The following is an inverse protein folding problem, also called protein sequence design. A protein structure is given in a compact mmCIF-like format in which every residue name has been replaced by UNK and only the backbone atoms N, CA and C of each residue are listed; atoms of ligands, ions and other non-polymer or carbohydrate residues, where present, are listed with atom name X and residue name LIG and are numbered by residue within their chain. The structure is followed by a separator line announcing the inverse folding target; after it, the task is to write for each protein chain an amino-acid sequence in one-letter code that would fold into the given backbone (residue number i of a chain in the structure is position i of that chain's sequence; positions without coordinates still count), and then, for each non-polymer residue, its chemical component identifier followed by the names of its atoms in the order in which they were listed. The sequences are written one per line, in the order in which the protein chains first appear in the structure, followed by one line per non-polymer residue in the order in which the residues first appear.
data_IF_138448427145
#
_entry.id   IF_138448427145
#
_cell.length_a   1.000
_cell.length_b   1.000
_cell.length_c   1.000
_cell.angle_alpha   90.00
_cell.angle_beta   90.00
_cell.angle_gamma   90.00
#
_symmetry.space_group_name_H-M   'P 1'
#
loop_
_entity.id
_entity.type
_entity.pdbx_description
1 polymer ?
#
# COMPACT_ATOMS: atom_id res chain seq x y z
N UNK A 1 8.68 -14.43 11.82
CA UNK A 1 7.23 -13.64 11.93
C UNK A 1 6.76 -12.52 12.32
N UNK A 2 6.08 -11.32 11.54
CA UNK A 2 6.29 -10.39 12.22
C UNK A 2 4.65 -10.56 12.70
N UNK A 3 3.83 -10.41 14.08
CA UNK A 3 2.44 -10.15 13.95
C UNK A 3 2.40 -8.90 15.44
N UNK A 4 2.69 -7.74 15.40
CA UNK A 4 2.15 -7.20 16.03
C UNK A 4 1.08 -7.13 16.43
N UNK A 5 0.91 -6.87 17.85
CA UNK A 5 -0.04 -6.46 18.87
C UNK A 5 -0.43 -5.43 19.38
N UNK A 6 -0.95 -4.91 18.35
CA UNK A 6 -1.72 -3.13 18.15
C UNK A 6 -2.95 -3.08 19.31
N UNK A 7 -3.15 -1.66 19.86
CA UNK A 7 -4.12 -0.92 20.28
C UNK A 7 -4.31 0.07 20.25
N UNK A 8 -5.25 0.49 19.44
CA UNK A 8 -4.72 1.58 18.54
C UNK A 8 -3.85 1.94 17.51
N UNK A 9 -2.92 3.05 17.98
CA UNK A 9 -1.78 3.37 17.17
C UNK A 9 -1.39 2.80 17.86
N UNK A 10 -0.77 2.16 19.29
CA UNK A 10 0.61 1.79 19.85
C UNK A 10 0.61 0.42 19.25
N UNK A 11 2.24 -0.38 19.24
CA UNK A 11 2.68 -1.60 19.73
C UNK A 11 2.52 -2.21 21.05
N UNK A 12 1.59 -2.85 21.50
CA UNK A 12 1.94 -3.49 22.63
C UNK A 12 3.03 -4.65 22.45
N UNK A 13 3.14 -5.26 22.01
CA UNK A 13 3.89 -6.26 21.60
C UNK A 13 4.65 -6.82 20.42
N UNK A 14 5.48 -7.12 19.98
CA UNK A 14 5.75 -7.82 18.83
C UNK A 14 6.69 -9.32 18.73
N UNK A 15 5.79 -10.41 19.30
CA UNK A 15 6.48 -11.71 18.88
C UNK A 15 6.83 -11.82 17.94
N UNK A 16 8.84 -11.97 17.79
CA UNK A 16 9.59 -12.26 17.06
C UNK A 16 9.48 -13.86 17.03
N UNK A 17 9.21 -14.49 15.40
CA UNK A 17 8.83 -15.91 15.20
C UNK A 17 9.58 -16.24 14.04
N UNK A 18 10.95 -17.13 14.03
CA UNK A 18 11.48 -17.32 12.76
C UNK A 18 10.00 -17.82 11.93
N UNK A 19 9.50 -17.88 10.70
CA UNK A 19 8.65 -19.03 9.77
C UNK A 19 8.91 -18.41 8.27
N UNK A 20 8.88 -19.35 7.45
CA UNK A 20 8.95 -19.39 6.27
C UNK A 20 7.86 -18.27 5.62
N UNK A 21 7.66 -17.76 5.01
CA UNK A 21 7.06 -16.73 4.31
C UNK A 21 6.95 -16.90 3.00
N UNK A 22 5.81 -17.16 2.22
CA UNK A 22 5.70 -17.80 1.09
C UNK A 22 4.65 -16.56 0.32
N UNK A 23 5.69 -15.92 -0.36
CA UNK A 23 5.41 -15.22 -1.17
C UNK A 23 5.19 -15.24 -2.89
N UNK A 24 3.77 -14.77 -3.33
CA UNK A 24 3.01 -15.90 -4.37
C UNK A 24 3.32 -14.96 -5.65
N UNK A 25 3.59 -15.51 -6.75
CA UNK A 25 4.10 -14.20 -8.04
C UNK A 25 2.62 -13.98 -8.08
N UNK A 26 1.73 -12.94 -8.47
CA UNK A 26 0.98 -11.90 -8.21
C UNK A 26 -0.22 -12.46 -9.06
N UNK A 27 0.77 -12.87 -10.82
CA UNK A 27 0.57 -12.99 -12.09
C UNK A 27 -0.08 -14.19 -12.37
N UNK A 28 0.75 -15.23 -11.49
CA UNK A 28 0.44 -16.63 -11.52
C UNK A 28 -0.41 -17.15 -10.87
N UNK A 29 -1.27 -16.58 -10.17
CA UNK A 29 -1.84 -17.38 -9.04
C UNK A 29 -3.64 -16.48 -9.18
N UNK A 30 -4.35 -17.71 -9.30
CA UNK A 30 -5.88 -17.21 -9.02
C UNK A 30 -6.26 -17.97 -7.97
N UNK A 31 -7.64 -17.38 -7.66
CA UNK A 31 -8.52 -17.67 -6.45
C UNK A 31 -8.41 -19.58 -6.22
N UNK A 32 -8.79 -20.01 -7.76
CA UNK A 32 -9.09 -21.67 -7.79
C UNK A 32 -7.89 -22.09 -7.57
N UNK A 33 -6.49 -21.73 -7.38
CA UNK A 33 -5.68 -21.96 -6.88
C UNK A 33 -5.47 -22.57 -5.39
N UNK A 34 -6.46 -21.64 -4.41
CA UNK A 34 -5.90 -21.55 -3.20
C UNK A 34 -5.67 -22.43 -2.40
N UNK A 35 -6.29 -23.98 -2.64
CA UNK A 35 -6.35 -25.23 -2.05
C UNK A 35 -5.44 -25.75 -2.16
N UNK A 36 -4.64 -25.77 -3.38
CA UNK A 36 -3.44 -26.51 -3.93
C UNK A 36 -2.00 -25.56 -3.50
N UNK A 37 -2.10 -24.13 -3.33
CA UNK A 37 -1.25 -23.88 -2.34
C UNK A 37 -1.38 -23.86 -0.81
N UNK A 38 -2.27 -24.06 -0.55
CA UNK A 38 -2.57 -24.47 1.10
C UNK A 38 -1.93 -25.30 1.19
N UNK A 39 -2.40 -26.93 0.31
CA UNK A 39 -1.90 -27.90 0.21
C UNK A 39 -0.39 -28.44 0.26
N UNK A 40 0.37 -27.73 -0.63
CA UNK A 40 1.64 -27.29 -1.00
C UNK A 40 2.33 -26.71 -0.56
N UNK A 41 2.13 -26.32 0.78
CA UNK A 41 2.64 -25.69 2.17
C UNK A 41 2.99 -26.51 2.72
N UNK A 42 4.28 -25.96 3.44
CA UNK A 42 5.62 -26.91 4.33
C UNK A 42 4.89 -27.14 5.64
N UNK A 43 5.13 -28.32 5.77
CA UNK A 43 4.58 -28.31 7.53
C UNK A 43 4.75 -27.70 8.70
N UNK A 44 6.10 -27.25 8.66
CA UNK A 44 6.21 -25.97 9.89
C UNK A 44 5.31 -24.92 9.93
N UNK A 45 5.37 -24.64 10.38
CA UNK A 45 4.54 -23.09 10.61
C UNK A 45 4.76 -21.66 9.52
N UNK A 46 4.04 -21.41 8.62
CA UNK A 46 4.30 -20.71 7.31
C UNK A 46 3.16 -19.38 7.58
N UNK A 47 3.88 -18.33 6.67
CA UNK A 47 2.91 -17.43 5.99
C UNK A 47 2.45 -17.26 4.67
N UNK A 48 2.10 -17.40 4.35
CA UNK A 48 0.79 -16.94 2.57
C UNK A 48 0.24 -15.73 2.57
N UNK A 49 1.17 -14.88 2.15
CA UNK A 49 1.15 -13.61 1.67
C UNK A 49 0.14 -13.48 0.56
N UNK A 50 -1.00 -12.26 0.94
CA UNK A 50 -1.40 -12.23 -0.71
C UNK A 50 -2.27 -13.55 -1.16
N UNK A 51 -2.60 -14.37 -0.55
CA UNK A 51 -3.19 -15.51 -1.21
C UNK A 51 -4.71 -15.50 -1.73
N UNK A 52 -4.87 -15.21 -3.09
CA UNK A 52 -6.32 -15.26 -3.44
C UNK A 52 -6.83 -15.77 -3.59
N UNK A 53 -8.32 -15.32 -3.05
CA UNK A 53 -9.52 -16.32 -2.39
C UNK A 53 -11.22 -16.06 -2.80
N UNK A 54 -11.82 -16.81 -3.11
CA UNK A 54 -13.22 -16.75 -3.76
C UNK A 54 -14.04 -15.73 -2.73
N UNK A 55 -14.03 -16.08 -1.55
CA UNK A 55 -14.94 -15.99 -0.87
C UNK A 55 -13.85 -15.46 0.50
N UNK A 56 -14.47 -14.70 1.77
CA UNK A 56 -14.08 -14.52 3.23
C UNK A 56 -13.80 -15.80 3.76
N UNK A 57 -12.67 -16.01 3.90
CA UNK A 57 -11.92 -17.17 5.04
C UNK A 57 -12.36 -17.30 6.16
N UNK A 58 -12.81 -17.74 7.31
CA UNK A 58 -12.88 -18.07 8.71
C UNK A 58 -11.43 -17.34 9.32
N UNK A 59 -11.63 -16.31 10.03
CA UNK A 59 -10.53 -15.63 11.01
C UNK A 59 -9.63 -16.82 11.41
N UNK A 60 -10.57 -18.12 12.21
CA UNK A 60 -9.69 -19.08 12.82
C UNK A 60 -10.53 -20.66 11.87
N UNK A 61 -9.72 -21.23 11.68
CA UNK A 61 -10.44 -22.35 11.48
C UNK A 61 -9.16 -23.92 11.30
N UNK A 62 -9.31 -24.53 11.20
CA UNK A 62 -8.50 -25.83 11.07
C UNK A 62 -8.04 -26.16 9.54
N UNK A 63 -7.61 -26.56 9.07
CA UNK A 63 -6.91 -27.02 8.01
C UNK A 63 -5.81 -28.26 7.63
N UNK A 64 -6.29 -29.56 7.44
CA UNK A 64 -5.28 -30.90 7.28
C UNK A 64 -4.73 -30.64 8.86
N UNK A 65 -5.33 -30.57 9.97
CA UNK A 65 -4.84 -31.13 11.24
C UNK A 65 -4.12 -29.82 11.71
N UNK A 66 -3.66 -28.78 10.94
CA UNK A 66 -3.29 -27.11 10.80
C UNK A 66 -4.11 -26.16 11.58
N UNK A 67 -3.81 -25.20 12.60
CA UNK A 67 -4.80 -24.52 12.92
C UNK A 67 -4.29 -23.13 11.65
N UNK A 68 -5.16 -22.95 11.21
CA UNK A 68 -5.21 -21.86 9.83
C UNK A 68 -5.76 -20.51 10.49
N UNK A 69 -5.16 -19.35 10.42
CA UNK A 69 -4.95 -17.98 10.92
C UNK A 69 -5.27 -16.84 10.27
N UNK A 70 -6.42 -16.06 9.55
CA UNK A 70 -6.47 -15.53 9.03
C UNK A 70 -6.61 -13.95 9.35
N UNK A 71 -5.52 -13.28 9.89
CA UNK A 71 -5.54 -12.08 10.52
C UNK A 71 -6.00 -11.00 9.73
N UNK A 72 -5.86 -10.98 8.36
CA UNK A 72 -6.00 -9.86 7.42
C UNK A 72 -6.42 -10.39 5.95
N UNK A 73 -8.30 -9.81 5.70
CA UNK A 73 -8.51 -10.20 4.61
C UNK A 73 -8.85 -8.47 3.49
N UNK A 74 -8.44 -8.56 2.34
CA UNK A 74 -8.21 -6.85 2.02
C UNK A 74 -8.80 -7.10 -0.12
N UNK A 75 -9.24 -6.18 -0.24
CA UNK A 75 -9.08 -6.01 -1.60
C UNK A 75 -7.29 -5.62 -2.31
N UNK A 76 -6.58 -6.00 -3.16
CA UNK A 76 -5.55 -6.09 -4.04
C UNK A 76 -5.78 -5.61 -5.36
N UNK A 77 -6.14 -3.99 -5.22
CA UNK A 77 -5.90 -3.07 -6.15
C UNK A 77 -4.57 -3.53 -7.36
N UNK A 78 -4.80 -3.69 -8.76
CA UNK A 78 -3.88 -3.72 -9.27
C UNK A 78 -3.92 -2.39 -11.04
N UNK A 79 -3.52 -2.42 -11.93
CA UNK A 79 -4.42 -1.79 -13.39
C UNK A 79 -2.70 -2.47 -13.98
N UNK A 80 -3.85 -3.27 -15.60
CA UNK A 80 -3.08 -3.98 -16.27
C UNK A 80 -2.71 -3.45 -17.42
N UNK A 81 -1.70 -2.99 -17.26
CA UNK A 81 -0.64 -2.13 -18.21
C UNK A 81 -0.76 -2.51 -19.20
N UNK A 82 -1.16 -3.90 -20.16
CA UNK A 82 -1.29 -3.97 -21.12
C UNK A 82 -2.13 -3.90 -22.25
N UNK A 83 -3.22 -2.80 -21.48
CA UNK A 83 -4.90 -2.81 -22.03
C UNK A 83 -4.76 -1.36 -23.07
N UNK A 84 -3.74 -0.63 -22.81
CA UNK A 84 -3.07 0.88 -23.65
C UNK A 84 -4.13 1.40 -22.88
N UNK A 85 -3.20 3.29 -22.47
CA UNK A 85 -3.43 4.02 -21.92
C UNK A 85 -4.80 4.92 -22.00
N UNK A 86 -5.71 4.78 -23.66
CA UNK A 86 -6.99 5.16 -23.35
C UNK A 86 -8.36 4.00 -23.25
N UNK A 87 -7.48 3.00 -22.97
CA UNK A 87 -8.68 2.28 -22.22
C UNK A 87 -8.63 2.13 -21.05
N UNK A 88 -7.52 2.56 -20.57
CA UNK A 88 -7.17 2.36 -18.78
C UNK A 88 -8.26 3.81 -18.98
N UNK A 89 -7.94 4.98 -19.60
CA UNK A 89 -8.33 6.50 -19.16
C UNK A 89 -10.44 6.14 -19.24
N UNK A 90 -10.63 5.67 -20.55
CA UNK A 90 -12.25 5.24 -21.00
C UNK A 90 -13.06 4.99 -19.33
N UNK A 91 -11.89 4.15 -18.23
CA UNK A 91 -12.60 3.45 -17.04
C UNK A 91 -12.99 4.24 -16.31
N UNK A 92 -12.56 5.59 -16.30
CA UNK A 92 -12.70 7.07 -15.59
C UNK A 92 -14.66 7.43 -15.62
N UNK A 93 -14.36 8.51 -15.16
CA UNK A 93 -15.70 9.00 -15.54
C UNK A 93 -15.57 10.30 -16.34
N UNK A 94 -16.11 10.95 -16.81
CA UNK A 94 -15.75 12.38 -17.23
C UNK A 94 -15.42 13.28 -16.52
N UNK A 95 -16.05 13.36 -15.52
CA UNK A 95 -15.82 14.31 -14.51
C UNK A 95 -14.33 13.99 -14.00
N UNK A 96 -14.34 12.64 -13.51
CA UNK A 96 -12.80 12.27 -13.21
C UNK A 96 -11.19 12.71 -14.18
N UNK A 97 -11.80 12.51 -15.47
CA UNK A 97 -10.66 12.87 -16.30
C UNK A 97 -10.72 14.54 -16.08
N UNK A 98 -11.58 15.17 -16.29
CA UNK A 98 -11.86 16.67 -16.30
C UNK A 98 -10.95 16.74 -15.40
N UNK A 99 -10.97 16.37 -13.93
CA UNK A 99 -10.39 16.71 -12.61
C UNK A 99 -9.03 16.37 -12.81
N UNK A 100 -8.41 15.07 -13.09
CA UNK A 100 -7.28 15.12 -13.62
C UNK A 100 -6.04 16.21 -14.42
N UNK A 101 -7.01 16.68 -15.58
CA UNK A 101 -6.36 17.28 -16.19
C UNK A 101 -6.28 18.45 -15.55
N UNK A 102 -7.20 19.03 -14.73
CA UNK A 102 -7.08 19.89 -14.58
C UNK A 102 -6.21 20.53 -13.35
N UNK A 103 -6.02 18.94 -12.45
CA UNK A 103 -4.57 19.05 -11.47
C UNK A 103 -3.38 19.30 -12.10
N UNK A 104 -3.17 18.48 -13.14
CA UNK A 104 -1.71 18.25 -14.12
C UNK A 104 -1.30 19.86 -14.44
N UNK A 105 -2.61 20.61 -14.82
CA UNK A 105 -2.78 21.94 -15.60
C UNK A 105 -2.24 22.91 -14.41
N UNK A 106 -3.26 22.83 -13.14
CA UNK A 106 -2.55 23.38 -12.35
C UNK A 106 -1.23 23.52 -11.49
N UNK A 107 -0.96 22.35 -11.79
CA UNK A 107 0.54 22.19 -11.08
C UNK A 107 1.70 22.57 -12.22
N UNK A 108 1.32 22.80 -13.54
CA UNK A 108 2.07 23.01 -14.62
C UNK A 108 1.99 24.60 -14.57
N UNK A 109 1.41 25.58 -14.26
CA UNK A 109 1.41 26.97 -14.47
C UNK A 109 2.00 27.75 -12.87
N UNK A 110 2.01 26.51 -11.77
CA UNK A 110 2.66 27.16 -10.77
C UNK A 110 4.22 26.69 -10.99
N UNK A 111 4.34 25.72 -12.01
CA UNK A 111 5.80 25.48 -12.25
C UNK A 111 6.28 25.87 -13.54
N UNK A 112 5.64 27.20 -14.01
CA UNK A 112 6.30 28.09 -14.76
C UNK A 112 5.64 27.33 -16.44
N UNK A 113 4.77 26.57 -16.57
CA UNK A 113 4.34 26.03 -18.02
C UNK A 113 4.60 24.40 -18.11
N UNK A 114 5.53 23.85 -17.50
CA UNK A 114 4.93 22.10 -17.73
C UNK A 114 5.82 21.79 -16.18
N UNK A 115 5.01 20.66 -15.93
CA UNK A 115 5.20 19.97 -14.66
C UNK A 115 6.81 19.28 -15.02
N UNK A 116 7.53 19.43 -14.31
CA UNK A 116 9.02 18.81 -13.97
C UNK A 116 9.11 17.36 -12.89
N UNK A 117 8.68 16.45 -13.59
CA UNK A 117 8.95 14.99 -13.08
C UNK A 117 9.94 14.98 -13.38
N UNK A 118 10.97 13.56 -12.47
CA UNK A 118 11.89 12.81 -13.25
C UNK A 118 11.90 11.51 -13.01
N UNK A 119 12.59 10.61 -13.59
CA UNK A 119 12.64 9.21 -13.64
C UNK A 119 14.13 8.80 -13.03
N UNK A 120 14.40 7.65 -12.40
CA UNK A 120 15.61 7.53 -12.03
C UNK A 120 15.25 6.09 -12.10
N UNK A 121 16.56 5.30 -12.15
CA UNK A 121 16.50 3.54 -12.41
C UNK A 121 17.86 3.19 -12.48
N UNK A 122 18.89 4.10 -12.96
CA UNK A 122 20.51 3.89 -12.61
C UNK A 122 20.53 3.90 -11.28
N UNK A 123 21.61 2.81 -10.94
CA UNK A 123 22.26 3.17 -9.51
C UNK A 123 22.54 4.11 -9.26
N UNK A 124 23.83 5.19 -9.88
CA UNK A 124 23.71 6.90 -9.69
C UNK A 124 22.69 7.37 -9.37
N UNK A 125 21.44 7.18 -10.43
CA UNK A 125 20.26 7.89 -10.25
C UNK A 125 19.18 7.40 -9.09
N UNK A 126 19.19 6.51 -8.69
CA UNK A 126 18.67 6.09 -7.70
C UNK A 126 19.17 6.05 -6.21
N UNK A 127 20.24 6.55 -6.22
CA UNK A 127 21.09 7.18 -5.06
C UNK A 127 20.36 8.43 -4.80
N UNK A 128 20.55 9.11 -6.19
CA UNK A 128 20.10 10.86 -5.93
C UNK A 128 18.39 10.84 -5.06
N UNK A 129 17.85 9.54 -6.01
CA UNK A 129 16.16 9.38 -6.30
C UNK A 129 16.09 9.33 -4.57
N UNK A 130 16.78 8.36 -4.14
CA UNK A 130 16.69 8.37 -2.47
C UNK A 130 16.75 9.07 -1.49
N UNK A 131 17.93 10.21 -2.05
CA UNK A 131 18.54 11.15 -1.19
C UNK A 131 17.69 12.45 -1.18
N UNK A 132 16.72 12.59 -2.10
CA UNK A 132 15.69 13.63 -2.39
C UNK A 132 14.15 13.29 -1.79
N UNK A 133 14.27 12.13 -2.00
CA UNK A 133 12.80 11.37 -1.90
C UNK A 133 12.61 10.97 -0.15
N UNK A 134 13.74 10.92 0.93
CA UNK A 134 14.30 11.16 1.73
C UNK A 134 13.79 12.16 2.50
N UNK A 135 14.17 13.25 1.92
CA UNK A 135 13.75 14.76 2.53
C UNK A 135 12.21 14.81 2.55
N UNK A 136 11.74 14.61 1.09
CA UNK A 136 10.35 14.79 1.12
C UNK A 136 9.51 14.01 2.44
N UNK A 137 10.17 12.54 2.09
CA UNK A 137 9.74 11.75 2.93
C UNK A 137 9.34 11.90 5.03
N UNK A 138 10.61 12.27 5.54
CA UNK A 138 11.15 12.76 6.70
C UNK A 138 9.77 14.15 7.05
N UNK A 139 9.58 14.33 5.99
CA UNK A 139 8.30 15.62 6.32
C UNK A 139 7.24 15.51 6.44
N UNK A 140 6.78 14.08 5.12
CA UNK A 140 5.48 13.34 5.78
C UNK A 140 4.38 12.97 6.93
N UNK A 141 3.30 13.11 6.68
CA UNK A 141 2.47 12.43 8.07
C UNK A 141 2.41 11.04 8.27
N UNK A 142 2.97 10.26 7.06
CA UNK A 142 3.09 8.93 7.29
C UNK A 142 4.04 8.88 8.05
N UNK A 143 5.50 9.41 8.02
CA UNK A 143 6.41 8.96 8.57
C UNK A 143 6.35 9.42 10.05
N UNK A 144 6.11 11.06 10.50
CA UNK A 144 5.92 11.19 11.54
C UNK A 144 5.22 10.77 12.98
N UNK A 145 3.73 10.07 11.86
CA UNK A 145 2.62 9.66 13.04
C UNK A 145 3.01 8.07 13.52
N UNK A 146 3.18 7.65 11.86
CA UNK A 146 2.98 6.00 11.71
C UNK A 146 4.56 5.25 11.61
N UNK A 147 5.26 5.45 11.58
CA UNK A 147 7.14 5.35 10.88
C UNK A 147 6.80 4.29 9.66
N UNK A 148 6.06 5.10 8.89
CA UNK A 148 5.65 4.12 7.73
C UNK A 148 6.32 5.13 6.42
N UNK A 149 7.72 6.25 6.48
CA UNK A 149 7.55 6.18 5.25
C UNK A 149 8.95 5.60 4.55
N UNK A 150 9.76 6.24 3.34
CA UNK A 150 10.85 5.73 2.58
C UNK A 150 11.86 5.12 3.68
N UNK A 151 11.98 4.23 4.02
CA UNK A 151 13.26 3.68 4.69
C UNK A 151 14.72 4.54 4.46
N UNK A 152 15.11 4.95 5.32
CA UNK A 152 16.73 5.80 5.22
C UNK A 152 18.09 5.04 5.53
N UNK A 153 18.25 3.49 5.92
CA UNK A 153 19.26 2.62 6.45
C UNK A 153 19.97 2.43 5.31
N UNK A 154 21.52 2.59 5.80
CA UNK A 154 22.94 1.95 4.51
C UNK A 154 21.95 0.66 3.83
N UNK A 155 21.66 -0.38 4.23
CA UNK A 155 21.15 -1.52 3.82
C UNK A 155 19.89 -1.19 3.10
N UNK A 156 18.99 -0.84 2.85
CA UNK A 156 18.15 -0.28 2.11
C UNK A 156 18.64 0.26 0.51
N UNK A 157 19.54 1.81 1.08
CA UNK A 157 20.17 1.87 -0.33
C UNK A 157 20.88 1.48 -0.65
N UNK A 158 21.51 0.41 0.01
CA UNK A 158 22.72 -0.80 -0.80
C UNK A 158 21.48 -1.68 -1.49
N UNK A 159 20.32 -2.20 -1.35
CA UNK A 159 19.23 -3.00 -1.90
C UNK A 159 18.70 -2.54 -3.37
N UNK A 160 18.59 -0.85 -2.83
CA UNK A 160 17.94 0.25 -3.37
C UNK A 160 18.96 0.03 -5.10
N UNK A 161 20.28 0.26 -5.35
CA UNK A 161 21.65 -0.13 -5.98
C UNK A 161 22.04 -1.30 -6.54
N UNK A 162 21.56 -2.19 -5.76
CA UNK A 162 21.81 -3.73 -6.35
C UNK A 162 20.60 -3.67 -7.20
N UNK A 163 19.37 -3.63 -7.23
CA UNK A 163 18.00 -3.48 -7.69
C UNK A 163 18.30 -2.58 -9.01
N UNK A 164 18.51 -1.75 -8.53
CA UNK A 164 19.24 -0.56 -10.08
C UNK A 164 20.03 -1.37 -11.07
N UNK A 165 21.04 -1.98 -10.48
CA UNK A 165 21.99 -2.64 -11.35
C UNK A 165 21.29 -3.87 -12.20
N UNK A 166 20.09 -4.67 -11.70
CA UNK A 166 19.23 -5.17 -12.10
C UNK A 166 18.53 -4.93 -12.99
N UNK A 167 17.97 -3.54 -12.95
CA UNK A 167 16.81 -2.84 -13.68
C UNK A 167 15.67 -3.34 -13.04
N UNK A 168 15.55 -3.98 -12.08
CA UNK A 168 14.55 -3.89 -10.69
C UNK A 168 14.00 -3.22 -10.03
N UNK A 169 13.61 -1.44 -10.43
CA UNK A 169 13.59 -0.41 -9.55
C UNK A 169 12.97 0.75 -10.33
N UNK A 170 12.18 1.18 -10.07
CA UNK A 170 11.77 2.99 -10.68
C UNK A 170 11.89 3.78 -9.58
N UNK A 171 12.65 4.79 -9.59
CA UNK A 171 11.91 6.35 -8.59
C UNK A 171 11.50 6.90 -9.27
N UNK A 172 10.74 7.38 -8.86
CA UNK A 172 9.96 9.03 -9.40
C UNK A 172 10.01 10.34 -8.41
N UNK A 173 10.32 11.63 -8.87
CA UNK A 173 10.02 12.60 -8.34
C UNK A 173 9.33 13.69 -9.31
N UNK A 174 8.46 14.64 -7.93
CA UNK A 174 8.04 15.44 -8.70
C UNK A 174 8.46 16.59 -7.94
N UNK A 175 8.95 17.68 -9.08
CA UNK A 175 9.68 18.94 -8.60
C UNK A 175 8.84 20.01 -8.72
N UNK A 176 8.96 21.16 -7.89
CA UNK A 176 8.14 22.79 -7.91
C UNK A 176 9.11 23.33 -7.29
N UNK A 177 9.38 24.29 -8.37
CA UNK A 177 10.52 25.34 -8.59
C UNK A 177 12.03 24.64 -8.59
N UNK A 178 11.87 23.87 -8.78
CA UNK A 178 13.53 23.27 -8.09
C UNK A 178 13.49 21.87 -6.95
N UNK A 179 12.70 22.07 -6.25
CA UNK A 179 12.65 21.52 -4.80
C UNK A 179 11.61 20.49 -5.61
N UNK A 180 12.01 18.85 -4.64
CA UNK A 180 11.19 17.89 -4.65
C UNK A 180 10.18 18.06 -3.74
N UNK A 181 8.75 17.55 -4.14
CA UNK A 181 7.43 18.14 -3.38
C UNK A 181 6.89 16.63 -3.21
N UNK A 182 7.15 15.92 -4.36
CA UNK A 182 6.12 14.73 -3.74
C UNK A 182 7.44 13.12 -4.70
N UNK A 183 7.02 12.22 -4.15
CA UNK A 183 8.03 10.97 -4.68
C UNK A 183 7.02 9.51 -4.75
N UNK A 184 7.37 8.78 -5.67
CA UNK A 184 7.15 7.49 -5.86
C UNK A 184 8.26 6.47 -6.22
N UNK A 185 8.01 5.38 -5.51
CA UNK A 185 8.98 4.25 -5.80
C UNK A 185 8.44 2.98 -5.71
N UNK A 186 8.87 2.00 -6.86
CA UNK A 186 8.30 1.47 -7.08
C UNK A 186 9.38 0.33 -7.28
N UNK A 187 9.74 -1.16 -6.69
CA UNK A 187 10.42 -2.20 -6.88
C UNK A 187 9.56 -2.96 -8.09
N UNK A 188 10.74 -3.61 -8.63
CA UNK A 188 10.17 -4.55 -10.01
C UNK A 188 10.11 -5.87 -9.64
N UNK A 189 9.13 -6.76 -9.55
CA UNK A 189 9.58 -8.37 -9.59
C UNK A 189 8.64 -9.04 -10.50
N UNK A 190 9.20 -9.70 -11.67
CA UNK A 190 8.57 -10.53 -12.36
C UNK A 190 7.77 -9.80 -13.38
N UNK A 191 8.50 -8.75 -14.20
CA UNK A 191 7.44 -7.55 -14.35
C UNK A 191 6.74 -6.45 -14.22
N UNK A 192 6.44 -6.99 -12.61
CA UNK A 192 5.30 -5.87 -12.31
C UNK A 192 5.86 -5.13 -11.48
N UNK A 193 5.47 -3.71 -11.82
CA UNK A 193 5.77 -2.37 -10.79
C UNK A 193 4.78 -2.73 -9.61
N UNK A 194 5.44 -2.74 -8.48
CA UNK A 194 4.60 -2.89 -7.26
C UNK A 194 4.95 -1.30 -6.51
N UNK A 195 3.51 -0.62 -6.47
CA UNK A 195 3.69 0.75 -5.43
C UNK A 195 3.78 0.47 -4.68
N UNK A 196 5.26 0.70 -3.57
CA UNK A 196 5.86 0.41 -2.02
C UNK A 196 5.52 1.78 -1.50
N UNK A 197 6.14 2.96 -1.61
CA UNK A 197 6.06 4.15 -0.71
C UNK A 197 5.92 5.27 -2.21
N UNK A 198 4.76 6.15 -1.53
CA UNK A 198 4.38 7.05 -2.00
C UNK A 198 4.71 8.83 -1.03
N UNK A 199 5.10 9.78 -1.19
CA UNK A 199 4.65 10.62 -0.12
C UNK A 199 4.91 11.43 -1.01
N UNK A 200 4.59 12.93 -0.50
CA UNK A 200 4.21 14.38 -1.06
C UNK A 200 3.92 15.46 0.76
N UNK A 201 4.85 16.98 0.37
CA UNK A 201 4.71 17.78 0.91
C UNK A 201 3.41 18.30 1.22
N UNK A 202 2.79 18.01 2.69
CA UNK A 202 1.64 18.77 3.13
C UNK A 202 1.50 20.16 2.91
N UNK A 203 2.18 20.82 2.80
CA UNK A 203 2.50 22.20 2.17
C UNK A 203 1.72 22.38 0.69
N UNK A 204 1.73 21.63 0.23
CA UNK A 204 1.42 21.66 -1.59
C UNK A 204 0.27 20.91 -1.89
N UNK A 205 -0.45 20.43 -0.87
CA UNK A 205 -1.43 19.44 -0.42
C UNK A 205 -3.00 19.82 -1.76
N UNK A 206 -3.05 21.09 -1.70
CA UNK A 206 -3.60 22.15 -2.49
C UNK A 206 -3.07 21.84 -4.28
N UNK A 207 -2.47 21.60 -4.78
CA UNK A 207 -1.95 21.39 -5.75
C UNK A 207 -1.93 19.90 -6.51
N UNK A 208 -2.32 18.91 -5.08
CA UNK A 208 -2.73 17.41 -5.40
C UNK A 208 -1.59 16.57 -6.01
N UNK A 209 -0.19 16.81 -5.54
CA UNK A 209 1.23 16.41 -5.79
C UNK A 209 0.96 15.02 -6.34
N UNK A 210 0.72 14.14 -5.15
CA UNK A 210 1.12 12.75 -5.04
C UNK A 210 0.24 12.18 -6.07
N UNK A 211 -1.17 12.45 -6.70
CA UNK A 211 -1.93 12.03 -7.81
C UNK A 211 -1.93 12.59 -8.60
N UNK A 212 -0.76 13.73 -9.09
CA UNK A 212 -0.47 14.40 -10.46
C UNK A 212 0.63 13.33 -10.56
N UNK A 213 1.70 13.11 -9.83
CA UNK A 213 2.92 12.47 -10.25
C UNK A 213 2.03 10.85 -10.45
N UNK A 214 1.07 10.54 -9.65
CA UNK A 214 1.42 9.21 -10.35
C UNK A 214 0.15 8.81 -11.42
N UNK A 215 -0.60 10.10 -11.72
CA UNK A 215 -1.01 10.15 -12.66
C UNK A 215 0.21 9.61 -14.68
N UNK A 216 0.57 10.85 -14.14
CA UNK A 216 1.74 11.02 -14.96
C UNK A 216 2.85 9.68 -15.35
N UNK A 217 2.90 9.65 -14.02
CA UNK A 217 4.28 7.89 -13.70
C UNK A 217 2.83 6.75 -14.83
N UNK A 218 2.14 6.71 -14.06
CA UNK A 218 0.56 5.78 -15.26
C UNK A 218 1.00 6.06 -16.73
N UNK A 219 1.03 7.17 -17.08
CA UNK A 219 0.52 7.47 -18.92
C UNK A 219 1.98 7.23 -18.90
N UNK A 220 2.59 7.25 -18.67
CA UNK A 220 4.59 6.89 -18.93
C UNK A 220 4.70 5.50 -18.57
N UNK A 221 4.29 4.71 -18.06
CA UNK A 221 4.07 3.13 -17.82
C UNK A 221 3.56 2.66 -19.17
N UNK A 222 2.37 2.83 -19.40
CA UNK A 222 1.44 2.51 -20.43
C UNK A 222 2.59 2.76 -22.01
N UNK A 223 2.88 3.91 -22.07
CA UNK A 223 3.39 4.33 -23.18
C UNK A 223 4.63 3.59 -23.35
N UNK A 224 5.29 2.77 -22.36
CA UNK A 224 6.81 2.14 -22.33
C UNK A 224 6.26 0.75 -22.59
N UNK A 225 5.34 0.70 -22.75
CA UNK A 225 4.61 -1.02 -22.99
C UNK A 225 5.76 -2.31 -22.13
N UNK A 226 6.38 -2.02 -21.34
CA UNK A 226 7.47 -3.10 -20.67
C UNK A 226 6.83 -4.00 -20.21
N UNK A 227 6.00 -3.66 -18.97
CA UNK A 227 5.29 -4.45 -17.74
C UNK A 227 4.00 -4.59 -17.85
N UNK A 228 3.57 -5.58 -17.30
CA UNK A 228 2.26 -6.16 -17.45
C UNK A 228 1.22 -5.61 -16.18
N UNK A 229 1.81 -5.06 -14.84
CA UNK A 229 1.06 -5.03 -14.61
C UNK A 229 1.45 -3.39 -13.15
N UNK A 230 0.81 -2.70 -12.99
CA UNK A 230 1.24 -1.81 -11.79
C UNK A 230 0.37 -2.53 -10.61
N UNK A 231 1.32 -2.82 -9.11
CA UNK A 231 0.26 -3.52 -8.36
C UNK A 231 0.65 -2.45 -7.28
N UNK A 232 -0.93 -2.52 -6.30
CA UNK A 232 -0.87 -1.22 -5.32
C UNK A 232 -0.41 -1.45 -3.97
N UNK A 233 0.26 -2.93 -3.85
CA UNK A 233 0.62 -3.35 -2.50
C UNK A 233 -0.81 -4.09 -2.02
N UNK A 234 -0.64 -4.82 -1.19
CA UNK A 234 -1.37 -5.10 0.11
C UNK A 234 -2.18 -3.64 0.57
N UNK A 235 -3.01 -3.65 1.05
CA UNK A 235 -4.17 -2.62 1.90
C UNK A 235 -4.83 -1.86 1.59
N UNK A 236 -5.94 -0.80 2.30
CA UNK A 236 -7.34 -0.40 1.25
C UNK A 236 -6.22 1.33 1.34
N UNK A 237 -7.41 2.15 0.44
CA UNK A 237 -6.79 2.98 0.43
C UNK A 237 -7.71 3.75 -0.52
N UNK A 238 -8.41 4.95 -0.40
CA UNK A 238 -9.13 5.57 -1.78
C UNK A 238 -8.33 6.19 -2.89
N UNK A 239 -6.89 6.13 -2.65
CA UNK A 239 -6.30 6.81 -4.02
C UNK A 239 -6.31 5.04 -4.69
N UNK A 240 -5.72 3.91 -3.99
CA UNK A 240 -5.37 2.72 -4.66
C UNK A 240 -6.88 2.40 -5.64
N UNK A 241 -8.04 2.45 -4.90
CA UNK A 241 -9.80 2.52 -5.43
C UNK A 241 -9.49 3.01 -6.44
N UNK A 242 -9.04 4.54 -6.69
CA UNK A 242 -9.58 5.19 -7.30
C UNK A 242 -8.55 5.15 -9.15
N UNK A 243 -7.22 4.00 -8.76
CA UNK A 243 -6.39 4.08 -10.34
C UNK A 243 -6.59 2.40 -10.33
N UNK A 244 -6.14 1.95 -8.89
CA UNK A 244 -6.19 0.55 -9.51
C UNK A 244 -8.00 -0.02 -9.61
N UNK A 245 -8.55 -0.05 -11.08
CA UNK A 245 -9.59 -0.15 -11.60
C UNK A 245 -10.02 -1.94 -11.65
N UNK A 246 -8.79 -2.76 -11.08
CA UNK A 246 -8.98 -3.93 -11.40
C UNK A 246 -8.62 -4.50 -9.75
N UNK A 247 -9.00 -5.29 -9.50
CA UNK A 247 -8.98 -5.82 -7.66
C UNK A 247 -9.00 -7.70 -7.46
N UNK A 248 -8.16 -8.37 -7.04
CA UNK A 248 -8.26 -9.53 -6.29
C UNK A 248 -8.47 -9.83 -4.65
N UNK A 249 -9.04 -10.40 -4.69
CA UNK A 249 -9.76 -10.44 -2.95
C UNK A 249 -8.36 -11.31 -2.69
N UNK A 250 -8.22 -11.36 -1.33
CA UNK A 250 -6.92 -11.94 -1.20
C UNK A 250 -6.24 -11.85 0.78
N UNK A 251 -6.39 -12.87 0.79
CA UNK A 251 -5.77 -12.85 2.51
C UNK A 251 -4.49 -13.36 3.00
N UNK A 252 -4.20 -12.51 4.10
CA UNK A 252 -2.72 -13.32 4.71
C UNK A 252 -3.28 -14.64 5.07
N UNK A 253 -2.62 -15.64 5.00
CA UNK A 253 -3.23 -17.13 5.71
C UNK A 253 -1.62 -17.29 6.74
N UNK A 254 -1.65 -17.66 7.46
CA UNK A 254 -0.80 -18.29 8.51
C UNK A 254 -1.31 -19.95 8.94
N UNK A 255 -0.29 -20.51 8.57
CA UNK A 255 -0.39 -22.28 8.75
C UNK A 255 0.16 -22.74 9.71
N UNK A 256 -0.52 -22.76 11.20
CA UNK A 256 0.58 -23.38 12.35
C UNK A 256 0.26 -24.28 12.97
N UNK A 257 1.41 -24.87 13.30
CA UNK A 257 1.36 -26.82 14.31
C UNK A 257 0.49 -26.28 15.07
N UNK A 258 -0.62 -27.56 14.90
CA UNK A 258 -1.72 -27.36 16.26
C UNK A 258 -0.80 -27.40 18.02
N UNK A 259 -0.48 -26.48 18.35
CA UNK A 259 0.27 -26.46 19.61
C UNK A 259 -0.95 -25.15 20.51
N UNK A 260 -0.64 -25.18 22.06
CA UNK A 260 -1.27 -24.65 22.97
C UNK A 260 -0.76 -23.51 22.58
N UNK A 261 0.73 -22.92 22.62
CA UNK A 261 1.38 -21.80 22.08
C UNK A 261 0.99 -21.25 21.23
N UNK A 262 0.81 -21.62 19.99
CA UNK A 262 0.30 -21.23 18.69
C UNK A 262 -1.47 -21.02 19.15
N UNK A 263 -2.46 -21.62 19.94
CA UNK A 263 -3.58 -21.29 19.95
C UNK A 263 -3.82 -19.73 21.06
N UNK A 264 -3.14 -20.13 22.01
CA UNK A 264 -2.47 -19.17 22.82
C UNK A 264 -2.27 -17.79 22.12
N UNK A 265 -1.24 -17.58 21.74
CA UNK A 265 -0.74 -16.46 20.42
C UNK A 265 -2.16 -15.74 19.44
N UNK A 266 -2.66 -17.02 19.12
CA UNK A 266 -3.62 -16.48 17.72
C UNK A 266 -4.72 -15.81 18.76
N UNK A 267 -5.43 -16.46 19.60
CA UNK A 267 -6.83 -15.98 20.62
C UNK A 267 -5.91 -14.69 21.40
N UNK A 268 -4.41 -14.57 21.82
CA UNK A 268 -4.82 -13.05 22.17
C UNK A 268 -4.35 -11.84 21.14
N UNK A 269 -4.06 -12.23 20.25
CA UNK A 269 -3.77 -11.44 18.99
C UNK A 269 -5.43 -10.85 18.32
N UNK A 270 -6.55 -11.91 18.11
CA UNK A 270 -7.79 -11.74 18.20
C UNK A 270 -8.58 -10.91 19.33
N UNK A 271 -8.07 -11.06 21.10
CA UNK A 271 -8.80 -10.50 21.74
C UNK A 271 -7.97 -8.78 22.15
N UNK A 272 -6.76 -8.54 21.57
CA UNK A 272 -6.00 -7.34 21.64
C UNK A 272 -6.75 -6.84 20.51
N UNK A 273 -7.11 -7.34 19.10
CA UNK A 273 -7.46 -6.50 17.55
C UNK A 273 -9.26 -5.99 17.97
N UNK A 274 -9.94 -7.27 18.80
CA UNK A 274 -11.11 -6.72 18.56
C UNK A 274 -11.52 -5.87 20.03
N UNK A 275 -10.63 -5.81 21.74
CA UNK A 275 -11.17 -4.91 22.17
C UNK A 275 -10.55 -3.22 21.26
N UNK A 276 -9.41 -3.78 20.49
CA UNK A 276 -9.09 -2.54 20.28
C UNK A 276 -10.28 -1.88 19.32
N UNK A 277 -10.63 -2.61 18.48
CA UNK A 277 -12.01 -2.07 17.64
C UNK A 277 -13.00 -1.81 18.40
N UNK A 278 -13.16 -2.10 19.29
CA UNK A 278 -14.74 -1.71 20.48
C UNK A 278 -14.61 -0.45 21.11
N UNK A 279 -13.32 -0.07 21.72
CA UNK A 279 -12.71 1.04 21.77
C UNK A 279 -12.58 2.44 21.19
N UNK A 280 -12.24 1.90 19.73
CA UNK A 280 -12.07 3.16 18.44
C UNK A 280 -13.76 3.64 17.87
N UNK A 281 -14.78 2.51 18.22
CA UNK A 281 -16.26 2.48 18.44
C UNK A 281 -16.88 3.50 19.33
N UNK A 282 -16.65 3.16 19.53
CA UNK A 282 -16.72 3.46 21.80
C UNK A 282 -16.35 5.10 21.43
N UNK A 283 -15.51 5.25 21.04
CA UNK A 283 -14.43 6.78 20.95
C UNK A 283 -15.67 7.50 19.79
N UNK A 284 -15.49 6.58 18.55
CA UNK A 284 -15.80 7.37 17.54
C UNK A 284 -17.20 7.87 17.92
N UNK A 285 -18.28 6.86 18.28
CA UNK A 285 -19.55 7.24 19.06
C UNK A 285 -19.74 8.34 19.47
N UNK A 286 -18.44 8.20 20.89
CA UNK A 286 -18.68 9.63 21.81
C UNK A 286 -18.63 10.88 20.98
N UNK A 287 -17.52 11.05 20.10
CA UNK A 287 -17.35 12.23 19.53
C UNK A 287 -18.17 13.02 18.44
N UNK A 288 -18.88 11.58 17.64
CA UNK A 288 -20.11 12.39 17.05
C UNK A 288 -21.42 12.44 17.87
N UNK A 289 -21.66 12.15 19.11
CA UNK A 289 -22.26 12.64 20.28
C UNK A 289 -22.01 13.99 20.44
N UNK A 290 -20.74 14.65 20.72
CA UNK A 290 -20.46 15.45 21.08
C UNK A 290 -20.73 16.52 20.31
N UNK A 291 -20.20 16.38 18.75
CA UNK A 291 -20.10 17.59 18.07
C UNK A 291 -21.81 17.50 17.40
N UNK A 292 -22.64 16.73 17.57
CA UNK A 292 -24.52 16.75 17.73
C UNK A 292 -24.75 17.79 18.63
N UNK A 293 -24.28 17.19 19.47
CA UNK A 293 -24.79 18.28 20.54
C UNK A 293 -24.14 20.18 20.61
N UNK A 294 -22.81 20.14 20.41
CA UNK A 294 -22.55 21.57 20.04
C UNK A 294 -23.39 21.99 18.88
N UNK A 295 -23.56 21.18 18.07
CA UNK A 295 -24.52 21.74 16.48
C UNK A 295 -26.04 22.07 17.12
N UNK A 296 -26.31 21.00 17.80
CA UNK A 296 -28.01 21.58 18.75
C UNK A 296 -27.72 22.83 19.72
N UNK A 297 -27.00 22.90 20.41
CA UNK A 297 -26.26 24.11 21.69
C UNK A 297 -26.46 25.53 20.25
N UNK A 298 -25.64 25.65 19.82
CA UNK A 298 -25.24 26.76 17.96
C UNK A 298 -26.51 26.77 17.68
N UNK A 299 -27.67 25.97 17.26
CA UNK A 299 -28.75 26.25 16.34
C UNK A 299 -29.72 26.72 17.61
N UNK A 300 -29.71 26.44 18.97
CA UNK A 300 -30.62 26.83 19.95
C UNK A 300 -30.44 28.32 20.50
N UNK A 301 -29.60 28.77 20.06
CA UNK A 301 -28.66 30.37 20.61
C UNK A 301 -28.70 31.41 19.18
N UNK A 302 -29.23 30.77 18.39
CA UNK A 302 -29.30 31.47 17.12
C UNK A 302 -30.94 31.87 16.91
#
# INVERSE_FOLDING_TARGET
MYLPFRFGYRTLAEPVRTMQVLQLPFTRIRAEHAEEILTAAPDEDCLIRSMPVEAPLPRVSRFRGRLRFVPRQYQRHFIDLTTGWDAYQGRFSAKTRASMRRKVRKLAEASGGAVDWRQYDTPEGIQEFHQLAREVSARTYQERLLDAGLPGGKAFVEQLVERAREGRVRGYLLFLQGQPIAYLYCPIDDGILRYAFLGYLQEHADLSPGTVLQWLVLEALFHEERFALFDFSPGEGAHKSLFGKDSRYCADVYLLRPSWRNRALVYSYLAVTDLSRLASDALSRLQLKGRAKRRARAAAAG
#
